data_IF_650265855076
#
_entry.id   IF_650265855076
#
_cell.length_a   1.000
_cell.length_b   1.000
_cell.length_c   1.000
_cell.angle_alpha   90.00
_cell.angle_beta   90.00
_cell.angle_gamma   90.00
#
_symmetry.space_group_name_H-M   'P 1'
#
loop_
_entity.id
_entity.type
_entity.pdbx_description
1 polymer ?
#
# COMPACT_ATOMS: atom_id res chain seq x y z
N UNK A 1 -61.84 -3.61 32.05
CA UNK A 1 -62.79 -2.51 31.39
C UNK A 1 -61.80 -2.49 29.70
N UNK A 2 -62.88 -2.51 28.59
CA UNK A 2 -62.62 -1.50 27.74
C UNK A 2 -62.11 -2.80 26.58
N UNK A 3 -62.76 -3.71 25.95
CA UNK A 3 -62.61 -3.97 24.26
C UNK A 3 -62.57 -3.23 23.20
N UNK A 4 -62.09 -3.73 22.51
CA UNK A 4 -62.09 -2.99 21.18
C UNK A 4 -61.47 -4.34 19.89
N UNK A 5 -63.48 -4.44 19.15
CA UNK A 5 -63.55 -5.28 18.54
C UNK A 5 -62.99 -4.74 17.21
N UNK A 6 -62.91 -5.41 16.16
CA UNK A 6 -62.96 -4.73 14.45
C UNK A 6 -62.56 -5.94 13.85
N UNK A 7 -63.64 -6.41 13.33
CA UNK A 7 -63.32 -7.33 12.12
C UNK A 7 -63.58 -6.53 10.89
N UNK A 8 -62.84 -6.60 9.85
CA UNK A 8 -62.86 -6.20 8.36
C UNK A 8 -62.51 -7.33 7.30
N UNK A 9 -63.25 -7.55 6.54
CA UNK A 9 -62.90 -8.93 5.27
C UNK A 9 -62.83 -8.20 4.56
N UNK A 10 -61.96 -9.42 3.86
CA UNK A 10 -61.78 -9.53 2.07
C UNK A 10 -62.14 -8.37 1.18
N UNK A 11 -61.47 -7.96 -0.03
CA UNK A 11 -62.08 -7.35 -0.64
C UNK A 11 -60.79 -6.84 -2.03
N UNK A 12 -60.44 -7.59 -2.85
CA UNK A 12 -59.17 -7.10 -3.56
C UNK A 12 -58.30 -6.80 -3.67
N UNK A 13 -57.21 -7.70 -4.59
CA UNK A 13 -56.59 -7.84 -5.81
C UNK A 13 -56.95 -6.90 -6.90
N UNK A 14 -55.95 -5.77 -6.26
CA UNK A 14 -55.91 -5.09 -7.91
C UNK A 14 -54.27 -4.36 -7.25
N UNK A 15 -53.15 -4.20 -8.71
CA UNK A 15 -51.86 -3.84 -8.93
C UNK A 15 -51.17 -4.42 -8.04
N UNK A 16 -49.89 -5.38 -8.49
CA UNK A 16 -49.17 -5.21 -9.80
C UNK A 16 -47.90 -4.50 -9.42
N UNK A 17 -47.22 -4.71 -9.16
CA UNK A 17 -45.62 -4.27 -9.40
C UNK A 17 -45.53 -2.74 -9.26
N UNK A 18 -45.61 -2.54 -8.63
CA UNK A 18 -44.58 -1.15 -8.18
C UNK A 18 -42.83 -1.44 -8.07
N UNK A 19 -42.25 -2.04 -9.27
CA UNK A 19 -41.23 -1.90 -9.15
C UNK A 19 -40.07 -1.27 -8.31
N UNK A 20 -39.62 -1.97 -7.23
CA UNK A 20 -38.45 -2.16 -6.62
C UNK A 20 -37.50 -2.73 -7.96
N UNK A 21 -37.13 -1.53 -8.90
CA UNK A 21 -35.71 -1.58 -9.15
C UNK A 21 -34.78 -1.42 -8.53
N UNK A 22 -34.09 -2.23 -8.29
CA UNK A 22 -32.66 -1.91 -7.71
C UNK A 22 -32.44 -0.88 -8.84
N UNK A 23 -31.79 0.14 -8.59
CA UNK A 23 -30.90 0.92 -9.46
C UNK A 23 -29.69 -0.04 -9.44
N UNK A 24 -29.85 -0.48 -10.77
CA UNK A 24 -28.77 -1.16 -11.54
C UNK A 24 -28.04 0.13 -11.64
N UNK A 25 -26.64 0.54 -10.82
CA UNK A 25 -25.61 1.14 -10.67
C UNK A 25 -25.19 0.38 -11.89
N UNK A 26 -24.98 0.89 -13.07
CA UNK A 26 -24.57 0.14 -14.20
C UNK A 26 -22.84 1.10 -13.79
N UNK A 27 -22.23 0.05 -13.40
CA UNK A 27 -20.52 0.33 -13.43
C UNK A 27 -20.35 0.98 -14.78
N UNK A 28 -20.31 2.00 -15.17
CA UNK A 28 -19.92 2.04 -17.19
C UNK A 28 -18.54 2.01 -16.48
N UNK A 29 -17.70 1.18 -17.74
CA UNK A 29 -16.65 0.80 -17.48
C UNK A 29 -15.61 0.20 -17.16
N UNK A 30 -16.14 -1.20 -16.98
CA UNK A 30 -14.65 -1.79 -16.42
C UNK A 30 -14.00 -1.58 -15.20
N UNK A 31 -14.17 -0.14 -15.12
CA UNK A 31 -13.40 -0.07 -13.36
C UNK A 31 -14.14 -0.61 -11.97
N UNK A 32 -13.48 -0.77 -11.52
CA UNK A 32 -14.17 -1.45 -9.59
C UNK A 32 -13.18 -1.18 -8.79
N UNK A 33 -13.73 -0.59 -7.88
CA UNK A 33 -12.92 -0.41 -6.74
C UNK A 33 -12.93 -1.78 -5.83
N UNK A 34 -12.10 -2.49 -5.20
CA UNK A 34 -11.69 -3.30 -4.27
C UNK A 34 -11.15 -2.74 -3.05
N UNK A 35 -11.79 -3.76 -1.95
CA UNK A 35 -10.89 -3.21 -0.78
C UNK A 35 -11.07 -4.46 0.23
N UNK A 36 -9.72 -5.14 0.78
CA UNK A 36 -9.91 -6.39 1.29
C UNK A 36 -9.00 -5.66 2.78
N UNK A 37 -10.03 -6.09 3.81
CA UNK A 37 -9.79 -5.53 5.21
C UNK A 37 -8.66 -6.17 5.83
N UNK A 38 -8.26 -7.15 5.15
CA UNK A 38 -7.12 -8.10 5.87
C UNK A 38 -5.69 -7.37 5.26
N UNK A 39 -5.56 -6.39 4.23
CA UNK A 39 -3.87 -5.37 4.22
C UNK A 39 -5.05 -4.68 4.86
N UNK A 40 -5.39 -3.97 6.29
CA UNK A 40 -5.32 -2.83 6.56
C UNK A 40 -5.16 -3.45 7.97
N UNK A 41 -3.72 -3.48 8.37
CA UNK A 41 -3.23 -4.60 9.53
C UNK A 41 -1.84 -3.72 9.79
N UNK A 42 -1.04 -4.23 10.57
CA UNK A 42 0.77 -3.64 11.38
C UNK A 42 1.08 -4.69 10.84
N UNK A 43 2.49 -4.24 9.59
CA UNK A 43 3.22 -5.30 9.17
C UNK A 43 4.64 -4.64 9.97
N UNK A 44 5.12 -6.13 10.30
CA UNK A 44 6.88 -5.93 11.03
C UNK A 44 7.90 -5.97 9.96
N UNK A 45 8.99 -5.63 10.39
CA UNK A 45 10.59 -6.18 9.65
C UNK A 45 10.13 -6.25 7.78
N UNK A 46 9.73 -5.15 7.58
CA UNK A 46 9.36 -5.36 5.75
C UNK A 46 11.29 -4.67 5.33
N UNK A 47 11.89 -4.14 5.74
CA UNK A 47 13.36 -4.40 5.43
C UNK A 47 14.29 -3.63 6.63
N UNK A 48 15.79 -4.31 6.57
CA UNK A 48 16.66 -4.25 7.64
C UNK A 48 17.36 -3.36 6.57
N UNK A 49 17.91 -3.86 5.54
CA UNK A 49 19.06 -2.47 5.17
C UNK A 49 17.96 -1.41 4.30
N UNK A 50 17.76 -0.05 4.50
CA UNK A 50 17.55 0.87 4.19
C UNK A 50 18.24 1.73 2.69
N UNK A 51 19.92 1.83 2.26
CA UNK A 51 20.62 2.39 1.46
C UNK A 51 21.54 3.09 2.16
N UNK A 52 22.88 2.52 1.10
CA UNK A 52 24.31 3.08 1.20
C UNK A 52 24.42 4.78 0.81
N UNK A 53 25.04 5.48 1.58
CA UNK A 53 25.10 6.63 0.92
C UNK A 53 26.68 6.55 1.10
N UNK A 54 27.03 7.27 -0.20
CA UNK A 54 28.77 7.57 -0.29
C UNK A 54 28.73 8.67 -0.84
N UNK A 55 30.09 9.43 0.14
CA UNK A 55 29.68 11.13 -0.04
C UNK A 55 31.53 10.99 0.26
N UNK A 56 31.86 11.78 -1.14
CA UNK A 56 33.76 11.64 -1.16
C UNK A 56 34.27 10.32 0.09
N UNK A 57 35.17 10.62 0.85
CA UNK A 57 35.88 9.61 1.69
C UNK A 57 34.46 8.68 3.06
N UNK A 58 33.09 9.82 2.97
CA UNK A 58 32.03 9.15 3.90
C UNK A 58 31.28 7.72 3.52
N UNK A 59 30.93 7.27 4.26
CA UNK A 59 29.84 5.77 3.96
C UNK A 59 28.58 5.87 4.99
N UNK A 60 27.72 5.86 4.25
CA UNK A 60 26.25 5.83 5.48
C UNK A 60 25.86 4.80 5.49
N UNK A 61 25.80 3.83 6.05
CA UNK A 61 25.16 2.71 6.07
C UNK A 61 23.80 2.71 6.99
N UNK A 62 22.40 3.03 6.37
CA UNK A 62 21.31 3.06 6.96
C UNK A 62 20.49 1.59 7.31
N UNK A 63 20.20 1.34 8.28
CA UNK A 63 19.35 0.38 8.68
C UNK A 63 18.53 0.44 9.43
N UNK A 64 17.37 -0.28 9.44
CA UNK A 64 16.34 -0.19 10.27
C UNK A 64 15.78 -1.39 11.13
N UNK A 65 16.28 -2.14 12.27
CA UNK A 65 16.56 -3.03 12.90
C UNK A 65 15.40 -3.31 12.86
N UNK A 66 14.48 -2.63 13.58
CA UNK A 66 12.68 -2.80 13.91
C UNK A 66 11.94 -1.90 13.57
N UNK A 67 10.82 -2.42 13.06
CA UNK A 67 9.87 -0.87 12.08
C UNK A 67 8.66 -1.68 12.27
N UNK A 68 7.55 -0.46 11.98
CA UNK A 68 6.26 -1.23 12.23
C UNK A 68 5.55 -0.49 10.91
N UNK A 69 4.50 -1.02 9.94
CA UNK A 69 4.01 -0.04 8.99
C UNK A 69 2.66 -0.43 9.56
N UNK A 70 2.02 0.20 9.55
CA UNK A 70 0.55 0.40 9.64
C UNK A 70 -0.88 0.69 8.31
N UNK A 71 -0.77 0.01 8.10
CA UNK A 71 -2.05 0.40 6.65
C UNK A 71 -3.32 0.75 7.52
N UNK A 72 -3.73 1.96 7.38
CA UNK A 72 -4.86 2.15 8.41
C UNK A 72 -6.00 1.67 6.90
N UNK A 73 -6.00 2.17 5.77
CA UNK A 73 -6.88 2.39 4.68
C UNK A 73 -6.05 2.33 3.61
N UNK A 74 -6.88 0.81 2.59
CA UNK A 74 -6.35 0.88 1.17
C UNK A 74 -7.60 0.75 0.03
N UNK A 75 -7.60 1.23 -1.14
CA UNK A 75 -8.32 1.04 -2.14
C UNK A 75 -7.85 0.51 -3.56
N UNK A 76 -8.00 0.03 -3.74
CA UNK A 76 -7.32 -0.48 -5.20
C UNK A 76 -8.37 -0.60 -6.26
N UNK A 77 -8.33 0.42 -6.98
CA UNK A 77 -8.80 0.51 -8.26
C UNK A 77 -8.44 -0.16 -9.47
N UNK A 78 -9.43 -1.27 -9.66
CA UNK A 78 -8.58 -2.12 -11.19
C UNK A 78 -9.57 -1.39 -12.35
N UNK A 79 -9.12 -1.19 -13.49
CA UNK A 79 -9.40 -0.93 -14.72
C UNK A 79 -9.37 -2.19 -15.72
N UNK A 80 -10.03 -2.69 -16.17
CA UNK A 80 -10.25 -3.95 -17.47
C UNK A 80 -9.63 -3.54 -18.69
N UNK A 81 -8.44 -4.46 -18.63
CA UNK A 81 -7.57 -4.00 -19.83
C UNK A 81 -8.01 -5.36 -20.91
N UNK A 82 -6.62 -5.64 -21.93
CA UNK A 82 -6.73 -7.08 -22.09
C UNK A 82 -6.41 -8.12 -22.35
N UNK A 83 -6.52 -9.42 -23.04
CA UNK A 83 -6.17 -10.33 -22.24
C UNK A 83 -6.09 -10.45 -21.11
N UNK A 84 -7.01 -10.31 -20.03
CA UNK A 84 -7.00 -10.94 -18.48
C UNK A 84 -6.11 -9.75 -18.08
N UNK A 85 -5.28 -8.99 -18.19
CA UNK A 85 -4.80 -7.98 -17.74
C UNK A 85 -5.68 -6.60 -16.96
N UNK A 86 -5.40 -6.14 -15.60
CA UNK A 86 -5.95 -5.23 -15.27
C UNK A 86 -5.06 -3.97 -14.69
N UNK A 87 -5.25 -2.71 -15.36
CA UNK A 87 -4.27 -1.66 -14.70
C UNK A 87 -5.11 -1.50 -13.32
N UNK A 88 -4.25 -1.29 -12.53
CA UNK A 88 -4.51 -0.97 -11.17
C UNK A 88 -3.77 0.37 -10.09
N UNK A 89 -4.47 0.67 -9.72
CA UNK A 89 -4.12 2.33 -9.24
C UNK A 89 -4.08 1.74 -7.73
N UNK A 90 -3.36 1.43 -6.80
CA UNK A 90 -3.36 0.86 -4.85
C UNK A 90 -3.28 2.37 -4.34
N UNK A 91 -4.80 2.86 -3.36
CA UNK A 91 -4.08 4.08 -2.57
C UNK A 91 -3.89 3.40 -1.22
N UNK A 92 -2.88 3.96 -0.79
CA UNK A 92 -2.52 3.60 0.57
C UNK A 92 -2.33 4.65 1.58
N UNK A 93 -3.39 4.17 2.78
CA UNK A 93 -3.06 4.92 4.06
C UNK A 93 -2.24 4.69 4.62
N UNK A 94 -0.88 5.57 5.37
CA UNK A 94 0.02 4.27 5.96
C UNK A 94 0.67 5.61 7.22
N UNK A 95 1.00 4.88 8.37
CA UNK A 95 1.66 5.29 9.30
C UNK A 95 2.55 4.51 9.75
N UNK A 96 3.39 4.54 10.88
CA UNK A 96 4.43 3.87 11.28
C UNK A 96 5.31 4.23 12.32
N UNK A 97 6.33 3.50 12.73
CA UNK A 97 7.29 4.15 13.58
C UNK A 97 8.14 2.77 13.99
N UNK A 98 9.86 2.99 14.21
CA UNK A 98 11.44 2.45 14.19
C UNK A 98 11.94 3.31 14.86
N UNK A 99 12.64 2.44 14.64
CA UNK A 99 14.66 2.68 15.12
C UNK A 99 15.00 2.79 13.84
N UNK A 100 16.10 3.77 13.45
CA UNK A 100 16.52 4.00 12.49
C UNK A 100 18.12 3.82 12.69
N UNK A 101 19.48 2.83 12.67
CA UNK A 101 20.72 2.79 12.83
C UNK A 101 21.84 3.39 11.67
N UNK A 102 22.68 4.80 12.13
CA UNK A 102 23.35 4.83 10.72
C UNK A 102 24.76 4.50 10.94
N UNK A 103 25.66 3.77 10.48
CA UNK A 103 27.01 3.69 10.57
C UNK A 103 27.66 4.92 9.55
N UNK A 104 28.05 5.40 10.16
CA UNK A 104 29.04 6.78 9.75
C UNK A 104 30.72 6.22 9.60
N UNK A 105 30.99 5.89 8.45
CA UNK A 105 32.54 5.60 8.04
C UNK A 105 33.36 6.55 7.86
N UNK A 106 33.93 7.36 8.13
CA UNK A 106 34.91 8.33 7.31
C UNK A 106 36.35 8.20 7.57
N UNK A 107 37.00 7.60 6.64
CA UNK A 107 38.42 7.35 6.68
C UNK A 107 38.93 5.88 7.56
N UNK A 108 39.52 6.16 8.72
CA UNK A 108 39.53 4.98 9.96
C UNK A 108 38.57 5.40 11.12
N UNK A 109 38.01 6.32 10.95
CA UNK A 109 36.75 6.52 11.90
C UNK A 109 35.44 6.31 12.15
N UNK A 110 34.79 5.55 12.67
CA UNK A 110 33.30 4.68 12.34
C UNK A 110 32.72 5.10 13.65
N UNK A 111 31.57 5.48 13.50
CA UNK A 111 30.81 5.70 14.57
C UNK A 111 29.22 5.50 14.04
N UNK A 112 28.56 5.03 15.22
CA UNK A 112 27.38 4.82 14.95
C UNK A 112 25.96 5.48 15.77
N UNK A 113 25.29 5.83 15.28
CA UNK A 113 24.04 7.11 15.42
C UNK A 113 22.84 5.69 15.53
N UNK A 114 21.75 5.80 16.51
CA UNK A 114 20.50 5.21 16.50
C UNK A 114 19.71 6.26 17.07
N UNK A 115 18.51 6.31 16.36
CA UNK A 115 17.50 7.62 16.73
C UNK A 115 16.26 6.47 16.36
N UNK A 116 15.12 7.31 16.83
CA UNK A 116 13.27 6.69 16.50
C UNK A 116 13.31 7.08 15.06
N UNK A 117 12.65 6.75 14.59
CA UNK A 117 12.30 7.08 13.29
C UNK A 117 10.64 7.05 13.14
N UNK A 118 10.26 8.08 12.65
CA UNK A 118 8.57 8.12 12.62
C UNK A 118 8.17 8.41 11.19
N UNK A 119 7.15 7.18 10.72
CA UNK A 119 6.27 7.53 9.44
C UNK A 119 5.20 8.13 9.55
N UNK A 120 4.83 9.39 9.50
CA UNK A 120 3.84 10.08 9.46
C UNK A 120 2.50 9.59 8.72
N UNK A 121 1.40 10.78 8.79
CA UNK A 121 0.24 9.97 7.93
C UNK A 121 0.50 10.60 6.65
N UNK A 122 0.34 9.89 6.01
CA UNK A 122 0.48 10.01 4.66
C UNK A 122 -0.27 8.61 3.81
N UNK A 123 -0.67 9.70 2.02
CA UNK A 123 -1.35 8.40 1.04
C UNK A 123 0.00 8.42 0.22
N UNK A 124 0.07 7.08 -0.17
CA UNK A 124 0.56 6.31 -1.08
C UNK A 124 -0.06 5.82 -2.31
N UNK A 125 0.54 6.30 -3.71
CA UNK A 125 -0.16 5.81 -4.57
C UNK A 125 0.41 5.19 -5.24
N UNK A 126 0.17 3.81 -6.12
CA UNK A 126 1.03 3.10 -6.64
C UNK A 126 0.23 2.68 -7.81
N UNK A 127 0.95 2.78 -8.99
CA UNK A 127 -0.22 2.17 -10.00
C UNK A 127 0.92 1.18 -10.92
N UNK A 128 0.11 0.63 -11.44
CA UNK A 128 0.35 -0.72 -11.76
C UNK A 128 -0.73 -1.43 -12.90
N UNK A 129 0.09 -2.84 -13.56
CA UNK A 129 -1.04 -3.60 -14.14
C UNK A 129 -0.56 -4.99 -13.34
N UNK A 130 -1.71 -5.80 -13.48
CA UNK A 130 -2.09 -7.34 -12.54
C UNK A 130 -2.76 -7.68 -13.44
N UNK A 131 -2.33 -9.14 -14.28
CA UNK A 131 -3.08 -10.29 -14.30
C UNK A 131 -3.83 -11.06 -13.47
N UNK A 132 -4.71 -11.37 -13.23
CA UNK A 132 -5.66 -12.58 -12.10
C UNK A 132 -6.63 -13.56 -12.98
N UNK A 133 -6.03 -14.74 -12.62
CA UNK A 133 -6.62 -15.92 -12.81
C UNK A 133 -7.15 -16.48 -11.20
N UNK A 134 -8.27 -17.32 -11.93
CA UNK A 134 -9.01 -18.06 -10.63
C UNK A 134 -8.49 -19.42 -11.32
N UNK A 135 -8.49 -20.16 -9.45
CA UNK A 135 -8.24 -21.87 -9.80
C UNK A 135 -9.32 -22.44 -8.23
N UNK A 136 -8.87 -23.54 -7.94
CA UNK A 136 -9.36 -24.33 -6.93
C UNK A 136 -8.31 -24.08 -5.84
N UNK A 137 -7.77 -23.32 -5.48
CA UNK A 137 -6.86 -23.11 -4.63
C UNK A 137 -7.37 -21.45 -4.39
N UNK A 138 -7.58 -20.10 -5.39
CA UNK A 138 -8.02 -19.74 -4.86
C UNK A 138 -7.79 -18.34 -5.82
N UNK A 139 -7.06 -17.10 -5.93
CA UNK A 139 -6.65 -16.24 -6.96
C UNK A 139 -5.64 -15.61 -6.92
N UNK A 140 -4.66 -16.53 -7.87
CA UNK A 140 -3.67 -15.93 -8.64
C UNK A 140 -3.42 -14.45 -9.04
N UNK A 141 -2.68 -13.81 -8.57
CA UNK A 141 -2.20 -12.31 -9.22
C UNK A 141 -0.69 -12.48 -9.72
N UNK A 142 -0.91 -11.92 -10.85
CA UNK A 142 0.63 -12.00 -11.36
C UNK A 142 1.39 -10.40 -11.85
N UNK A 143 1.88 -9.85 -11.36
CA UNK A 143 2.71 -8.44 -11.67
C UNK A 143 2.91 -8.23 -13.12
N UNK A 144 2.30 -7.57 -13.45
CA UNK A 144 2.97 -7.22 -15.20
C UNK A 144 3.75 -6.13 -14.95
N UNK A 145 2.48 -5.27 -14.72
CA UNK A 145 4.12 -3.57 -14.01
C UNK A 145 3.75 -3.24 -13.08
N UNK A 146 5.21 -2.99 -12.67
CA UNK A 146 4.49 -2.79 -11.00
C UNK A 146 6.04 -1.44 -10.94
N UNK A 147 5.82 -0.15 -10.38
CA UNK A 147 7.42 0.80 -9.88
C UNK A 147 8.02 -0.70 -9.03
N UNK A 148 9.54 -0.76 -9.37
CA UNK A 148 10.37 -0.97 -8.77
C UNK A 148 10.52 -0.79 -7.04
N UNK A 149 10.03 0.57 -6.85
CA UNK A 149 10.21 1.27 -5.53
C UNK A 149 8.93 2.32 -5.11
N UNK A 150 8.80 2.37 -4.04
CA UNK A 150 7.95 3.61 -3.64
C UNK A 150 8.54 4.13 -2.51
N UNK A 151 8.52 5.77 -2.57
CA UNK A 151 8.93 6.37 -1.61
C UNK A 151 8.27 6.84 -0.49
N UNK A 152 8.48 6.75 0.70
CA UNK A 152 7.93 7.07 2.19
C UNK A 152 8.71 7.93 2.78
N UNK A 153 7.63 9.05 3.11
CA UNK A 153 8.48 10.31 4.03
C UNK A 153 8.66 9.63 4.97
N UNK A 154 9.68 10.05 6.36
CA UNK A 154 10.27 9.56 7.43
C UNK A 154 10.48 11.09 8.26
N UNK A 155 10.41 11.23 9.58
CA UNK A 155 10.85 11.74 10.52
C UNK A 155 11.69 11.10 11.24
N UNK A 156 12.64 12.01 11.39
CA UNK A 156 13.82 11.75 12.56
C UNK A 156 15.03 12.69 12.60
N UNK A 157 15.16 12.26 14.01
CA UNK A 157 16.58 13.68 14.05
C UNK A 157 17.90 12.98 13.39
N UNK A 158 17.88 11.99 13.22
CA UNK A 158 19.17 11.62 12.09
C UNK A 158 19.32 12.33 11.19
N UNK A 159 18.76 13.04 10.44
CA UNK A 159 18.96 14.04 9.24
C UNK A 159 19.30 15.23 9.37
N UNK A 160 18.61 15.73 10.71
CA UNK A 160 19.81 17.18 11.41
C UNK A 160 21.28 16.73 12.20
N UNK A 161 21.55 15.76 12.39
CA UNK A 161 22.50 15.57 13.36
C UNK A 161 23.64 15.28 12.11
N UNK A 162 23.10 14.19 11.23
CA UNK A 162 24.03 14.15 9.94
C UNK A 162 24.29 15.47 9.34
N UNK A 163 23.17 16.72 8.36
CA UNK A 163 23.51 17.22 8.19
C UNK A 163 24.36 18.49 8.77
N UNK A 164 24.60 18.59 10.37
CA UNK A 164 25.44 19.42 11.26
C UNK A 164 26.61 18.52 11.24
N UNK A 165 26.87 17.53 11.61
CA UNK A 165 27.99 16.95 10.82
C UNK A 165 28.39 17.30 9.50
N UNK A 166 27.92 16.96 8.60
CA UNK A 166 28.04 17.22 6.98
C UNK A 166 28.72 18.58 6.69
N UNK A 167 27.88 20.02 7.54
CA UNK A 167 28.28 20.94 7.19
C UNK A 167 30.12 21.75 8.08
N UNK A 168 29.92 20.45 9.20
CA UNK A 168 30.96 21.02 9.70
C UNK A 168 32.33 20.60 9.00
N UNK A 169 32.24 19.32 8.50
CA UNK A 169 33.17 18.72 7.40
C UNK A 169 33.59 19.05 6.37
N UNK A 170 32.30 19.65 5.86
CA UNK A 170 32.33 20.80 4.21
C UNK A 170 33.44 21.66 4.13
N UNK A 171 33.57 22.18 5.58
CA UNK A 171 34.91 23.57 5.62
C UNK A 171 36.28 22.81 5.89
N UNK A 172 36.11 21.18 5.16
CA UNK A 172 37.70 20.75 5.40
C UNK A 172 37.86 19.65 4.69
N UNK A 173 36.34 19.17 3.86
CA UNK A 173 36.83 18.55 2.74
C UNK A 173 35.57 19.49 1.54
N UNK A 174 36.51 19.50 0.47
CA UNK A 174 35.85 20.34 -0.57
C UNK A 174 35.04 19.17 -1.47
N UNK A 175 33.70 19.25 -1.36
CA UNK A 175 32.87 18.33 -2.04
C UNK A 175 31.96 17.13 -1.62
N UNK A 176 31.63 17.58 -0.22
CA UNK A 176 30.16 17.24 0.67
C UNK A 176 28.96 17.89 -0.04
N UNK A 177 28.27 16.95 -0.43
CA UNK A 177 26.73 17.67 -1.05
C UNK A 177 25.82 17.18 0.44
N UNK A 178 25.89 18.15 1.18
CA UNK A 178 25.02 17.49 2.74
C UNK A 178 23.15 18.06 2.17
N UNK A 179 23.28 18.40 1.59
CA UNK A 179 21.75 18.37 0.25
C UNK A 179 21.02 17.19 0.39
N UNK A 180 21.54 16.33 -0.67
CA UNK A 180 21.63 14.74 -0.66
C UNK A 180 21.61 13.92 0.68
N UNK A 181 22.46 13.98 1.64
CA UNK A 181 22.09 13.87 2.69
C UNK A 181 20.70 13.82 3.53
N UNK A 182 20.45 15.16 3.49
CA UNK A 182 19.21 15.29 4.38
C UNK A 182 18.09 14.74 3.27
N UNK A 183 17.94 15.00 2.11
CA UNK A 183 17.17 14.13 1.01
C UNK A 183 16.99 12.62 1.63
N UNK A 184 18.08 11.89 1.65
CA UNK A 184 18.29 10.54 1.41
C UNK A 184 17.87 10.02 3.06
N UNK A 185 17.41 10.77 4.29
CA UNK A 185 17.37 10.98 5.67
C UNK A 185 15.76 11.25 5.52
N UNK A 186 15.17 11.91 4.78
CA UNK A 186 13.92 12.01 4.67
C UNK A 186 12.43 11.17 3.64
N UNK A 187 13.23 10.43 3.03
CA UNK A 187 12.75 9.68 2.02
C UNK A 187 13.19 8.46 2.16
N UNK A 188 12.47 7.48 2.36
CA UNK A 188 13.12 5.69 2.52
C UNK A 188 12.58 5.27 0.89
N UNK A 189 12.93 4.35 0.13
CA UNK A 189 12.64 4.00 -0.92
C UNK A 189 12.20 2.38 -0.34
N UNK A 190 11.14 1.92 -0.58
CA UNK A 190 11.03 1.13 -0.15
C UNK A 190 10.77 -0.22 -1.48
N UNK A 191 11.43 -1.59 -1.42
CA UNK A 191 11.11 -1.77 -2.72
C UNK A 191 10.01 -2.93 -2.94
N UNK A 192 9.10 -2.94 -3.92
CA UNK A 192 7.80 -3.39 -4.04
C UNK A 192 8.16 -4.16 -5.49
N UNK A 193 7.31 -5.84 -5.34
CA UNK A 193 7.06 -7.20 -5.99
C UNK A 193 7.59 -6.52 -7.12
N UNK A 194 8.63 -7.39 -7.67
CA UNK A 194 9.40 -7.27 -9.35
C UNK A 194 7.99 -7.46 -10.39
N UNK A 195 8.19 -7.08 -10.92
CA UNK A 195 7.28 -7.10 -12.54
C UNK A 195 7.72 -9.04 -12.63
N UNK A 196 6.63 -9.58 -12.88
CA UNK A 196 6.37 -11.36 -13.29
C UNK A 196 6.47 -11.71 -12.14
N UNK A 197 6.19 -11.70 -10.45
CA UNK A 197 5.88 -11.97 -9.79
C UNK A 197 4.49 -12.58 -9.36
N UNK A 198 4.09 -14.04 -8.85
CA UNK A 198 3.17 -14.41 -8.92
C UNK A 198 2.85 -14.37 -7.16
N UNK A 199 1.10 -14.23 -7.27
CA UNK A 199 1.11 -14.38 -5.74
C UNK A 199 -0.20 -15.12 -5.12
N UNK A 200 -0.50 -15.63 -4.23
CA UNK A 200 -1.46 -16.25 -4.24
C UNK A 200 -2.73 -15.62 -3.03
N UNK A 201 -3.82 -15.40 -3.47
CA UNK A 201 -4.82 -14.66 -2.55
C UNK A 201 -5.42 -16.52 -2.25
N UNK A 202 -4.99 -17.05 -1.11
CA UNK A 202 -6.35 -18.93 -0.97
C UNK A 202 -7.27 -18.67 -0.88
N UNK A 203 -8.31 -19.21 -1.14
CA UNK A 203 -9.89 -19.52 -0.46
C UNK A 203 -9.65 -18.92 1.04
N UNK A 204 -8.90 -20.06 1.79
CA UNK A 204 -9.13 -20.24 3.04
C UNK A 204 -8.94 -18.14 3.96
N UNK A 205 -8.34 -17.57 3.07
CA UNK A 205 -7.79 -16.11 3.51
C UNK A 205 -9.11 -15.05 3.06
N UNK A 206 -9.97 -15.27 1.68
CA UNK A 206 -11.28 -14.66 1.29
C UNK A 206 -12.22 -14.67 1.94
N UNK A 207 -12.90 -13.61 2.36
CA UNK A 207 -14.79 -14.13 3.26
C UNK A 207 -15.51 -14.25 1.66
N UNK A 208 -16.81 -15.28 2.16
CA UNK A 208 -17.25 -15.28 1.00
C UNK A 208 -18.07 -13.55 0.21
N UNK A 209 -17.95 -12.90 0.91
CA UNK A 209 -18.46 -11.61 -0.09
C UNK A 209 -17.33 -10.63 -0.74
N UNK A 210 -15.81 -10.94 -0.41
CA UNK A 210 -14.44 -10.53 -1.29
C UNK A 210 -14.38 -11.52 -2.32
N UNK A 211 -14.92 -12.76 -2.33
CA UNK A 211 -15.16 -13.99 -3.17
C UNK A 211 -16.01 -13.50 -4.58
N UNK A 212 -17.36 -13.05 -4.27
CA UNK A 212 -18.25 -12.87 -4.82
C UNK A 212 -18.06 -11.49 -5.40
N UNK A 213 -17.30 -10.80 -4.68
CA UNK A 213 -17.05 -9.38 -5.64
C UNK A 213 -16.20 -9.70 -6.68
N UNK A 214 -15.09 -10.38 -6.41
CA UNK A 214 -14.25 -10.81 -7.49
C UNK A 214 -14.39 -11.49 -8.55
N UNK A 215 -15.45 -12.63 -8.23
CA UNK A 215 -16.15 -13.51 -8.62
C UNK A 215 -16.96 -13.01 -10.13
N UNK A 216 -17.59 -11.91 -9.61
CA UNK A 216 -18.47 -11.30 -10.07
C UNK A 216 -17.84 -10.47 -11.25
N UNK A 217 -16.52 -9.45 -10.96
CA UNK A 217 -15.51 -8.52 -11.59
C UNK A 217 -15.05 -9.54 -12.46
N UNK A 218 -13.96 -10.88 -12.04
CA UNK A 218 -13.68 -11.38 -13.01
C UNK A 218 -14.43 -12.15 -14.47
N UNK A 219 -15.75 -12.23 -14.60
CA UNK A 219 -16.77 -12.52 -14.88
C UNK A 219 -17.33 -11.80 -15.86
N UNK A 220 -17.30 -10.43 -15.55
CA UNK A 220 -17.80 -9.02 -16.64
C UNK A 220 -16.41 -8.65 -17.39
N UNK A 221 -15.43 -8.87 -16.75
CA UNK A 221 -13.81 -8.27 -17.80
C UNK A 221 -13.68 -9.46 -18.86
N UNK A 222 -14.12 -11.11 -18.81
CA UNK A 222 -14.07 -11.72 -19.63
C UNK A 222 -14.98 -11.51 -20.90
N UNK A 223 -15.13 -10.45 -21.81
CA UNK A 223 -15.79 -10.28 -22.61
C UNK A 223 -14.91 -10.87 -23.93
N UNK A 224 -15.55 -11.57 -24.72
CA UNK A 224 -15.21 -11.99 -25.90
C UNK A 224 -14.59 -11.18 -26.93
#
# INVERSE_FOLDING_TARGET
MTACAGRLRAGHLALVLALCSPVLAQEEGGVRTVSFERLNRVYEELIDDLSLIRIGPAEVALRSPAHSLTVSRHAATLTAGDDGVFETELELEITGSGQIVADVIIGSLESQLTQELIVPAQTLRLEGAIAIRRDEEGYWIRTERMPATTQVRIESELGTQLFTVCRQMALVLVSLDCEAIERAVTLISVPLPEAGGEYLIALEDTTLEERRDFDRFLGQSRKP
#
